data_IF_734799079440
#
_entry.id   IF_734799079440
#
_cell.length_a   1.000
_cell.length_b   1.000
_cell.length_c   1.000
_cell.angle_alpha   90.00
_cell.angle_beta   90.00
_cell.angle_gamma   90.00
#
_symmetry.space_group_name_H-M   'P 1'
#
loop_
_entity.id
_entity.type
_entity.pdbx_description
1 polymer ?
#
# COMPACT_ATOMS: atom_id res chain seq x y z
N UNK A 1 -28.56 5.64 -48.84
CA UNK A 1 -28.44 5.79 -47.22
C UNK A 1 -27.34 4.87 -46.71
N UNK A 2 -25.94 5.31 -46.63
CA UNK A 2 -25.06 4.51 -45.96
C UNK A 2 -25.28 4.41 -44.62
N UNK A 3 -25.30 3.23 -43.73
CA UNK A 3 -24.93 2.84 -42.09
C UNK A 3 -24.40 3.49 -41.89
N UNK A 4 -24.50 4.31 -41.04
CA UNK A 4 -23.12 4.94 -39.98
C UNK A 4 -22.79 3.66 -38.89
N UNK A 5 -22.09 2.66 -38.95
CA UNK A 5 -21.72 1.65 -38.05
C UNK A 5 -20.93 2.79 -36.94
N UNK A 6 -21.62 2.60 -35.96
CA UNK A 6 -20.79 3.46 -34.67
C UNK A 6 -19.89 2.36 -34.04
N UNK A 7 -18.60 2.80 -33.54
CA UNK A 7 -17.44 2.35 -32.43
C UNK A 7 -17.98 1.40 -31.53
N UNK A 8 -18.19 0.52 -31.87
CA UNK A 8 -18.22 -0.81 -31.23
C UNK A 8 -17.21 -1.07 -29.99
N UNK A 9 -17.37 -0.63 -28.32
CA UNK A 9 -16.16 -1.50 -27.51
C UNK A 9 -16.18 -2.68 -27.93
N UNK A 10 -15.03 -3.39 -28.20
CA UNK A 10 -14.38 -4.85 -27.95
C UNK A 10 -13.54 -5.18 -26.83
N UNK A 11 -14.44 -6.57 -26.52
CA UNK A 11 -13.90 -7.24 -25.20
C UNK A 11 -11.79 -7.36 -25.70
N UNK A 12 -11.14 -6.90 -24.73
CA UNK A 12 -10.02 -6.94 -25.25
C UNK A 12 -9.33 -8.07 -25.36
N UNK A 13 -8.86 -8.28 -26.44
CA UNK A 13 -8.85 -9.50 -27.12
C UNK A 13 -7.36 -10.38 -26.38
N UNK A 14 -7.20 -11.35 -25.85
CA UNK A 14 -5.66 -11.99 -24.78
C UNK A 14 -4.66 -11.62 -25.87
N UNK A 15 -3.90 -10.39 -25.77
CA UNK A 15 -3.13 -10.50 -26.58
C UNK A 15 -2.00 -11.37 -26.92
N UNK A 16 -1.55 -11.94 -27.65
CA UNK A 16 -0.44 -12.43 -27.31
C UNK A 16 1.41 -11.92 -26.46
N UNK A 17 1.38 -10.73 -25.90
CA UNK A 17 2.22 -10.34 -25.37
C UNK A 17 2.09 -10.95 -24.36
N UNK A 18 3.49 -11.22 -23.52
CA UNK A 18 3.95 -11.36 -22.54
C UNK A 18 3.13 -10.98 -21.13
N UNK A 19 2.24 -11.49 -20.44
CA UNK A 19 1.54 -10.84 -19.51
C UNK A 19 2.96 -10.36 -18.58
N UNK A 20 2.78 -9.21 -17.96
CA UNK A 20 3.46 -8.20 -17.13
C UNK A 20 3.58 -8.50 -15.86
N UNK A 21 4.60 -9.07 -15.16
CA UNK A 21 5.00 -9.61 -13.97
C UNK A 21 5.36 -8.37 -13.13
N UNK A 22 4.57 -7.85 -12.55
CA UNK A 22 4.74 -6.17 -11.73
C UNK A 22 5.77 -6.85 -10.50
N UNK A 23 5.46 -8.25 -9.79
CA UNK A 23 6.24 -8.18 -8.67
C UNK A 23 7.22 -8.97 -8.47
N UNK A 24 8.19 -8.99 -10.26
CA UNK A 24 9.46 -9.06 -10.16
C UNK A 24 9.77 -7.78 -10.58
N UNK A 25 9.10 -6.54 -10.77
CA UNK A 25 9.93 -5.67 -10.90
C UNK A 25 10.98 -5.00 -9.89
N UNK A 26 12.20 -4.95 -10.53
CA UNK A 26 13.22 -4.39 -9.10
C UNK A 26 12.60 -2.99 -8.08
N UNK A 27 11.54 -2.76 -8.28
CA UNK A 27 10.84 -1.56 -7.35
C UNK A 27 10.15 -2.08 -6.46
N UNK A 28 9.28 -3.28 -6.61
CA UNK A 28 8.25 -4.31 -5.96
C UNK A 28 8.95 -5.05 -5.36
N UNK A 29 10.51 -5.89 -5.83
CA UNK A 29 10.91 -6.51 -4.71
C UNK A 29 11.88 -5.54 -3.75
N UNK A 30 11.95 -4.34 -3.89
CA UNK A 30 12.70 -3.99 -3.42
C UNK A 30 12.01 -3.13 -1.83
N UNK A 31 10.79 -2.91 -2.41
CA UNK A 31 9.85 -2.38 -1.27
C UNK A 31 9.40 -3.76 -0.53
N UNK A 32 8.99 -5.06 -1.51
CA UNK A 32 8.88 -6.21 -0.61
C UNK A 32 9.99 -5.96 0.41
N UNK A 33 11.44 -6.49 0.16
CA UNK A 33 12.76 -6.46 1.07
C UNK A 33 13.18 -5.92 2.30
N UNK A 34 12.09 -4.62 2.17
CA UNK A 34 12.51 -3.46 3.08
C UNK A 34 11.00 -3.94 4.52
N UNK A 35 10.06 -4.90 4.12
CA UNK A 35 9.68 -5.36 5.32
C UNK A 35 9.88 -7.21 5.37
N UNK A 36 10.83 -7.38 4.61
CA UNK A 36 11.30 -8.70 5.27
C UNK A 36 12.37 -8.59 6.68
N UNK A 37 12.44 -9.89 7.30
CA UNK A 37 13.04 -9.52 8.28
C UNK A 37 14.54 -9.37 8.21
N UNK A 38 15.71 -8.77 9.30
CA UNK A 38 16.57 -8.26 8.71
C UNK A 38 17.52 -9.35 9.24
N UNK A 39 17.39 -9.93 10.43
CA UNK A 39 18.31 -11.02 11.18
C UNK A 39 17.27 -11.93 12.11
N UNK A 40 17.57 -12.77 12.82
CA UNK A 40 17.13 -13.07 13.72
C UNK A 40 16.49 -12.63 14.92
N UNK A 41 15.58 -13.05 15.41
CA UNK A 41 14.71 -12.41 16.82
C UNK A 41 16.12 -12.86 17.95
N UNK A 42 16.28 -11.82 18.65
CA UNK A 42 17.49 -12.13 19.94
C UNK A 42 16.38 -12.44 21.44
N UNK A 43 16.64 -13.29 22.08
CA UNK A 43 15.68 -13.56 23.56
C UNK A 43 15.88 -11.92 24.30
N UNK A 44 15.30 -11.24 24.84
CA UNK A 44 15.44 -10.12 25.61
C UNK A 44 16.03 -10.33 26.80
N UNK A 45 17.21 -9.64 27.08
CA UNK A 45 17.91 -9.65 28.57
C UNK A 45 17.35 -8.95 29.16
N UNK A 46 16.40 -9.28 29.47
CA UNK A 46 15.43 -7.47 30.58
C UNK A 46 15.64 -8.24 32.21
N UNK A 47 16.58 -7.05 32.23
CA UNK A 47 16.66 -6.47 34.30
C UNK A 47 15.49 -5.56 34.36
N UNK A 48 14.44 -6.08 34.53
CA UNK A 48 13.29 -5.35 35.40
C UNK A 48 13.25 -5.32 36.72
N UNK A 49 12.93 -4.37 37.38
CA UNK A 49 13.18 -4.16 39.15
C UNK A 49 11.45 -4.21 39.33
N UNK A 50 10.98 -3.70 38.33
CA UNK A 50 9.15 -4.02 38.70
C UNK A 50 9.23 -4.93 38.39
N UNK A 51 7.89 -6.13 39.32
CA UNK A 51 7.23 -7.30 38.83
C UNK A 51 6.29 -7.50 37.65
N UNK A 52 5.84 -6.04 37.12
CA UNK A 52 4.73 -5.83 35.80
C UNK A 52 5.07 -6.36 34.55
N UNK A 53 6.63 -6.22 34.34
CA UNK A 53 6.96 -6.82 33.09
C UNK A 53 7.90 -8.35 33.05
N UNK A 54 6.88 -9.00 32.51
CA UNK A 54 7.20 -10.81 32.42
C UNK A 54 7.90 -10.92 31.23
N UNK A 55 9.19 -10.24 30.71
CA UNK A 55 9.94 -10.37 29.48
C UNK A 55 10.88 -11.78 29.44
N UNK A 56 10.68 -12.12 30.70
CA UNK A 56 12.13 -13.17 31.29
C UNK A 56 11.12 -14.72 30.88
N UNK A 57 10.19 -14.35 31.15
CA UNK A 57 8.76 -15.49 31.01
C UNK A 57 8.52 -15.98 29.32
N UNK A 58 8.81 -15.17 28.38
CA UNK A 58 9.09 -15.53 27.20
C UNK A 58 9.92 -16.50 27.10
N UNK A 59 9.56 -17.25 26.08
CA UNK A 59 10.21 -18.66 25.68
C UNK A 59 10.83 -18.18 24.04
N UNK A 60 11.89 -18.37 23.98
CA UNK A 60 12.31 -18.56 22.57
C UNK A 60 11.79 -18.89 21.44
N UNK A 61 10.46 -20.19 22.11
CA UNK A 61 9.68 -20.33 20.77
C UNK A 61 8.52 -19.22 20.62
N UNK A 62 7.98 -18.42 21.59
CA UNK A 62 7.24 -17.67 21.66
C UNK A 62 7.69 -16.27 20.46
N UNK A 63 8.82 -16.22 21.24
CA UNK A 63 9.49 -14.95 20.23
C UNK A 63 9.76 -15.29 18.80
N UNK A 64 9.87 -16.22 18.40
CA UNK A 64 10.27 -17.34 16.94
C UNK A 64 8.66 -16.87 16.47
N UNK A 65 7.80 -17.28 16.89
CA UNK A 65 6.05 -17.51 16.45
C UNK A 65 5.77 -15.65 16.22
N UNK A 66 5.87 -15.21 17.43
CA UNK A 66 5.81 -14.22 17.21
C UNK A 66 6.21 -13.63 16.14
N UNK A 67 7.45 -13.54 16.09
CA UNK A 67 8.37 -12.63 15.09
C UNK A 67 8.04 -13.66 13.66
N UNK A 68 7.72 -14.91 13.29
CA UNK A 68 7.21 -15.41 12.49
C UNK A 68 5.98 -14.97 11.84
N UNK A 69 4.84 -14.57 12.59
CA UNK A 69 3.09 -14.02 12.50
C UNK A 69 3.68 -12.51 12.10
N UNK A 70 4.43 -12.22 12.36
CA UNK A 70 4.35 -10.67 12.20
C UNK A 70 4.88 -9.66 10.81
N UNK A 71 6.07 -11.16 9.80
CA UNK A 71 6.65 -11.34 9.00
C UNK A 71 5.97 -11.78 8.15
N UNK A 72 4.90 -12.85 8.29
CA UNK A 72 4.08 -13.60 7.40
C UNK A 72 3.64 -12.65 5.85
N UNK A 73 3.33 -11.88 5.93
CA UNK A 73 2.84 -10.59 5.09
C UNK A 73 3.58 -9.53 4.86
N UNK A 74 4.56 -9.41 4.17
CA UNK A 74 5.64 -8.36 3.88
C UNK A 74 4.71 -7.34 3.26
N UNK A 75 3.55 -7.47 4.27
CA UNK A 75 2.85 -5.56 3.59
C UNK A 75 2.96 -4.78 4.70
N UNK A 76 2.97 -3.34 4.67
CA UNK A 76 3.47 -2.01 5.74
C UNK A 76 1.76 -2.22 6.73
N UNK A 77 0.34 -2.50 5.90
CA UNK A 77 -0.68 -2.31 6.56
C UNK A 77 -0.83 -3.09 7.52
N UNK A 78 0.07 -4.45 7.28
CA UNK A 78 -0.33 -5.86 8.10
C UNK A 78 0.54 -5.67 9.25
N UNK A 79 1.55 -5.20 9.30
CA UNK A 79 2.35 -4.62 10.26
C UNK A 79 2.04 -3.97 11.29
N UNK A 80 1.73 -2.79 10.70
CA UNK A 80 0.92 -1.71 11.49
C UNK A 80 -0.35 -2.35 12.63
N UNK A 81 -1.22 -3.34 11.73
CA UNK A 81 -2.61 -3.81 12.53
C UNK A 81 -1.68 -4.54 13.58
N UNK A 82 -1.02 -5.18 13.36
CA UNK A 82 -0.38 -6.29 14.25
C UNK A 82 0.12 -5.77 15.43
N UNK A 83 0.98 -4.63 15.32
CA UNK A 83 1.77 -4.17 16.88
C UNK A 83 0.41 -3.27 17.22
N UNK A 84 -0.92 -2.68 16.24
CA UNK A 84 -2.01 -1.80 17.15
C UNK A 84 -2.67 -3.50 18.32
N UNK A 85 -2.88 -4.35 17.75
CA UNK A 85 -3.55 -5.46 18.29
C UNK A 85 -2.59 -5.74 19.35
N UNK A 86 -1.18 -5.25 19.96
CA UNK A 86 -0.26 -5.97 21.05
C UNK A 86 -0.15 -4.35 21.95
N UNK A 87 -0.55 -3.11 21.00
CA UNK A 87 -0.36 -2.43 22.06
C UNK A 87 -1.67 -1.71 22.63
N UNK A 88 -2.03 -1.45 24.34
CA UNK A 88 -2.62 -0.94 24.49
C UNK A 88 -2.60 0.81 24.43
N UNK A 89 -3.07 1.70 24.19
CA UNK A 89 -2.48 3.06 23.79
C UNK A 89 -3.87 3.87 24.61
N UNK A 90 -3.12 4.47 25.51
CA UNK A 90 -4.42 5.37 26.61
C UNK A 90 -4.09 6.26 26.56
N UNK A 91 -5.02 7.48 26.83
CA UNK A 91 -4.28 9.44 26.92
C UNK A 91 -3.81 9.47 28.35
N UNK A 92 -2.85 10.12 28.61
CA UNK A 92 -2.28 10.53 29.89
C UNK A 92 -3.00 11.26 30.83
N UNK A 93 -3.66 10.57 32.02
CA UNK A 93 -5.07 11.30 32.97
C UNK A 93 -4.62 12.72 33.57
N UNK A 94 -3.26 12.75 33.08
CA UNK A 94 -2.59 14.11 34.34
C UNK A 94 -2.05 14.78 33.36
N UNK A 95 -2.07 16.14 33.00
CA UNK A 95 -1.35 16.99 32.25
C UNK A 95 -0.54 18.21 33.17
N UNK A 96 0.83 18.12 33.22
CA UNK A 96 1.31 19.21 34.04
C UNK A 96 2.21 19.82 33.06
N UNK A 97 1.14 20.99 32.33
CA UNK A 97 1.48 22.26 31.40
C UNK A 97 1.69 23.42 32.07
N UNK A 98 3.18 22.89 32.20
CA UNK A 98 3.90 24.24 32.32
C UNK A 98 3.10 25.75 31.09
N UNK A 99 3.21 26.69 31.94
CA UNK A 99 3.06 27.69 31.11
C UNK A 99 3.43 28.08 30.12
N UNK A 100 3.29 27.83 28.89
CA UNK A 100 4.25 28.22 27.39
C UNK A 100 4.19 27.06 26.75
N UNK A 101 4.44 25.64 27.58
CA UNK A 101 5.00 25.00 27.00
C UNK A 101 4.02 23.81 26.67
N UNK A 102 3.68 23.75 24.92
CA UNK A 102 3.20 22.68 24.72
C UNK A 102 3.71 21.19 25.19
N UNK A 103 2.93 20.46 26.08
CA UNK A 103 3.48 19.23 26.55
C UNK A 103 3.80 18.04 25.49
N UNK A 104 4.49 17.98 25.10
CA UNK A 104 5.13 17.05 23.36
C UNK A 104 4.88 15.34 23.79
N UNK A 105 3.95 14.89 25.17
CA UNK A 105 3.89 13.46 25.16
C UNK A 105 2.94 13.00 25.74
N UNK A 106 1.69 13.42 25.53
CA UNK A 106 0.15 12.91 26.25
C UNK A 106 0.00 11.60 26.11
N UNK A 107 0.94 10.38 25.79
CA UNK A 107 0.39 9.36 25.47
C UNK A 107 1.11 7.77 26.18
N UNK A 108 0.36 7.30 27.12
CA UNK A 108 0.66 6.28 27.87
C UNK A 108 0.34 4.63 26.65
N UNK A 109 1.24 4.02 27.02
CA UNK A 109 1.36 2.93 25.98
C UNK A 109 2.08 1.94 26.61
N UNK A 110 1.08 0.74 26.35
CA UNK A 110 1.30 -1.27 27.45
C UNK A 110 1.54 -1.45 26.21
N UNK A 111 2.77 -2.48 26.07
CA UNK A 111 3.05 -3.61 25.78
C UNK A 111 2.66 -5.20 26.13
N UNK A 112 2.19 -5.57 24.89
CA UNK A 112 1.56 -6.87 25.38
C UNK A 112 1.54 -8.19 24.45
N UNK A 113 2.30 -8.97 24.82
CA UNK A 113 3.05 -10.10 23.84
C UNK A 113 2.00 -11.40 24.55
N UNK A 114 1.69 -12.48 23.37
CA UNK A 114 1.09 -13.98 23.13
C UNK A 114 2.10 -14.55 23.66
N UNK A 115 1.61 -15.30 24.55
CA UNK A 115 3.03 -16.63 25.43
C UNK A 115 1.73 -17.93 25.40
N UNK A 116 2.60 -19.20 24.58
CA UNK A 116 1.74 -20.33 24.46
C UNK A 116 1.87 -21.20 25.37
N UNK A 117 1.19 -21.81 26.07
CA UNK A 117 1.30 -22.57 27.29
C UNK A 117 0.86 -23.53 27.32
N UNK A 118 0.84 -24.99 27.09
CA UNK A 118 0.00 -26.24 26.93
C UNK A 118 -1.32 -26.40 26.25
N UNK A 119 -0.99 -25.04 24.89
CA UNK A 119 -2.09 -24.90 24.03
C UNK A 119 -3.33 -23.98 24.50
N UNK A 120 -2.77 -22.90 26.07
CA UNK A 120 -3.37 -22.20 25.89
C UNK A 120 -3.19 -20.83 25.68
N UNK A 121 -2.93 -19.57 25.16
CA UNK A 121 -2.72 -18.09 24.51
C UNK A 121 -3.36 -17.46 25.43
N UNK A 122 -2.15 -16.91 26.64
CA UNK A 122 -2.31 -15.91 27.70
C UNK A 122 -1.42 -14.16 26.96
N UNK A 123 -2.33 -13.60 27.20
CA UNK A 123 -1.63 -11.89 27.21
C UNK A 123 -0.40 -11.45 28.01
N UNK A 124 1.07 -11.68 27.81
CA UNK A 124 1.64 -10.76 28.93
C UNK A 124 2.35 -9.53 28.66
N UNK A 125 2.79 -8.79 29.77
CA UNK A 125 3.27 -7.40 29.94
C UNK A 125 4.36 -7.25 29.30
N UNK A 126 4.91 -6.86 28.56
CA UNK A 126 6.27 -6.80 28.43
C UNK A 126 6.44 -5.69 28.18
N UNK A 127 7.97 -5.49 28.52
CA UNK A 127 8.79 -3.69 28.43
C UNK A 127 8.91 -3.54 26.70
N UNK A 128 8.50 -2.42 26.75
CA UNK A 128 9.10 -1.32 25.21
C UNK A 128 10.01 -2.19 24.84
N UNK A 129 11.52 -2.29 25.58
CA UNK A 129 12.64 -2.80 24.72
C UNK A 129 12.71 -3.73 23.77
N UNK A 130 11.95 -5.17 24.88
CA UNK A 130 11.84 -6.18 24.27
C UNK A 130 11.11 -6.55 23.23
N UNK A 131 9.65 -5.74 23.37
CA UNK A 131 8.64 -5.32 22.26
C UNK A 131 9.72 -5.51 21.25
N UNK A 132 10.02 -4.16 20.82
CA UNK A 132 10.63 -3.62 19.93
C UNK A 132 11.89 -4.52 19.41
N UNK A 133 12.89 -5.16 20.17
CA UNK A 133 13.76 -6.00 19.61
C UNK A 133 13.30 -7.02 19.20
N UNK A 134 12.10 -7.73 19.67
CA UNK A 134 11.52 -8.78 18.88
C UNK A 134 11.06 -8.30 17.29
N UNK A 135 10.12 -7.55 17.68
CA UNK A 135 9.80 -7.08 16.51
C UNK A 135 10.85 -6.45 15.38
N UNK A 136 11.97 -6.20 15.59
CA UNK A 136 12.83 -5.57 14.88
C UNK A 136 12.49 -3.99 14.79
N UNK A 137 11.53 -3.61 15.28
CA UNK A 137 11.03 -2.21 14.74
C UNK A 137 11.40 -0.93 15.69
N UNK A 138 11.84 0.43 15.07
CA UNK A 138 11.94 1.42 15.85
C UNK A 138 11.17 1.99 16.26
N UNK A 139 11.28 2.45 17.71
CA UNK A 139 10.90 3.23 18.62
C UNK A 139 9.99 4.37 17.84
N UNK A 140 10.52 5.03 17.50
CA UNK A 140 9.97 6.54 16.80
C UNK A 140 8.52 5.96 15.72
N UNK A 141 8.91 4.45 15.03
CA UNK A 141 7.80 4.56 14.21
C UNK A 141 6.07 3.65 15.30
N UNK A 142 7.06 3.10 16.21
CA UNK A 142 5.64 2.62 16.91
C UNK A 142 5.21 4.01 17.21
N UNK A 143 6.08 4.93 18.02
CA UNK A 143 5.42 5.91 18.76
C UNK A 143 4.56 6.70 17.66
N UNK A 144 5.04 7.18 16.73
CA UNK A 144 4.08 7.66 15.79
C UNK A 144 2.46 6.85 15.49
N UNK A 145 2.68 5.33 15.41
CA UNK A 145 1.71 4.70 15.04
C UNK A 145 0.70 4.70 16.24
N UNK A 146 0.83 4.71 17.76
CA UNK A 146 0.11 4.73 18.02
C UNK A 146 -0.55 6.37 18.52
N UNK A 147 0.23 7.38 17.97
CA UNK A 147 -0.09 8.63 18.12
C UNK A 147 -1.22 9.14 17.12
N UNK A 148 -0.94 8.54 15.95
CA UNK A 148 -2.06 8.14 14.72
C UNK A 148 -2.85 7.59 15.28
N UNK A 149 -3.35 6.34 16.10
CA UNK A 149 -4.31 5.67 16.54
C UNK A 149 -4.94 6.33 17.80
N UNK A 150 -4.74 7.55 17.89
CA UNK A 150 -5.30 8.03 19.25
C UNK A 150 -5.84 9.47 18.37
N UNK A 151 -5.02 10.00 17.52
CA UNK A 151 -5.80 11.19 16.37
C UNK A 151 -6.71 11.08 15.47
N UNK A 152 -6.96 9.54 15.04
CA UNK A 152 -7.16 8.78 13.49
C UNK A 152 -7.72 7.60 13.81
N UNK A 153 -8.83 7.31 12.94
CA UNK A 153 -9.46 5.94 12.79
C UNK A 153 -7.96 4.34 13.04
N UNK A 154 -9.07 3.66 13.65
CA UNK A 154 -8.03 2.40 13.84
C UNK A 154 -7.26 2.02 13.00
N UNK A 155 -7.24 1.74 12.13
CA UNK A 155 -5.69 1.60 11.40
C UNK A 155 -5.49 2.60 10.26
N UNK A 156 -4.12 3.47 10.64
CA UNK A 156 -4.01 4.32 9.59
C UNK A 156 -3.64 4.29 8.15
N UNK A 157 -4.35 4.67 7.01
CA UNK A 157 -3.88 4.38 5.69
C UNK A 157 -2.35 4.32 5.59
N UNK A 158 -1.94 3.92 4.73
CA UNK A 158 -0.71 4.31 4.21
C UNK A 158 -0.63 5.27 2.91
N UNK A 159 0.13 6.53 2.95
CA UNK A 159 -0.64 7.27 2.24
C UNK A 159 0.96 7.20 1.01
N UNK A 160 1.33 6.88 1.43
CA UNK A 160 3.19 6.88 0.67
C UNK A 160 2.81 6.13 -0.43
N UNK A 161 2.91 7.41 -2.08
CA UNK A 161 3.17 6.53 -3.47
C UNK A 161 1.70 6.57 -3.62
N UNK A 162 0.92 5.79 -4.66
CA UNK A 162 -0.29 5.82 -5.22
C UNK A 162 -0.64 7.18 -6.10
N UNK A 163 -1.73 7.01 -6.70
CA UNK A 163 -1.81 7.56 -7.88
C UNK A 163 -2.29 9.08 -7.64
N UNK A 164 -1.92 9.70 -7.74
CA UNK A 164 -2.18 11.32 -7.37
C UNK A 164 -2.90 12.09 -8.56
N UNK A 165 -2.85 11.83 -9.54
CA UNK A 165 -2.79 12.54 -10.81
C UNK A 165 -3.97 12.24 -11.25
N UNK A 166 -4.50 10.74 -11.64
CA UNK A 166 -5.71 10.44 -12.19
C UNK A 166 -6.63 11.02 -11.98
N UNK A 167 -7.13 10.84 -10.82
CA UNK A 167 -8.71 12.08 -10.56
C UNK A 167 -8.01 13.12 -11.20
N UNK A 168 -7.00 14.04 -11.04
CA UNK A 168 -7.00 15.29 -11.69
C UNK A 168 -7.27 15.52 -13.18
N UNK A 169 -6.73 14.67 -13.70
CA UNK A 169 -6.83 14.23 -15.32
C UNK A 169 -8.56 13.33 -15.50
N UNK A 170 -9.10 13.12 -15.08
CA UNK A 170 -10.40 12.14 -15.68
C UNK A 170 -11.18 13.20 -16.27
N UNK A 171 -11.51 14.13 -15.83
CA UNK A 171 -12.18 14.83 -17.01
C UNK A 171 -11.79 15.33 -18.27
N UNK A 172 -10.64 15.30 -18.14
CA UNK A 172 -9.79 15.77 -19.94
C UNK A 172 -9.85 14.19 -20.19
N UNK A 173 -9.21 13.03 -19.48
CA UNK A 173 -9.70 11.44 -20.00
C UNK A 173 -10.59 11.40 -20.40
N UNK A 174 -11.70 11.81 -19.95
CA UNK A 174 -13.40 11.83 -20.39
C UNK A 174 -13.56 12.16 -21.55
N UNK A 175 -13.01 13.60 -21.73
CA UNK A 175 -13.72 14.40 -22.97
C UNK A 175 -12.41 13.68 -23.98
N UNK A 176 -10.96 13.86 -24.04
CA UNK A 176 -10.43 12.92 -24.88
C UNK A 176 -11.17 11.61 -25.68
N UNK A 177 -11.85 10.95 -25.01
CA UNK A 177 -12.71 9.73 -24.88
C UNK A 177 -13.36 10.25 -25.91
N UNK A 178 -14.92 11.03 -25.24
CA UNK A 178 -15.84 11.84 -26.34
C UNK A 178 -15.35 11.92 -27.50
N UNK A 179 -14.32 12.94 -27.69
CA UNK A 179 -13.90 13.17 -28.83
C UNK A 179 -13.54 11.94 -29.93
N UNK A 180 -12.79 11.28 -29.19
CA UNK A 180 -12.23 9.94 -29.77
C UNK A 180 -13.34 9.58 -30.41
N UNK A 181 -14.73 9.61 -29.83
CA UNK A 181 -16.05 8.90 -30.63
C UNK A 181 -16.19 9.79 -31.35
N UNK A 182 -15.79 10.85 -31.83
CA UNK A 182 -16.53 11.21 -32.79
C UNK A 182 -15.98 11.34 -34.17
N UNK A 183 -14.95 10.41 -34.18
CA UNK A 183 -14.05 10.01 -35.70
C UNK A 183 -14.85 8.63 -36.11
N UNK A 184 -15.21 8.95 -37.85
CA UNK A 184 -15.85 8.19 -38.05
C UNK A 184 -14.88 6.99 -38.37
N UNK A 185 -14.72 5.60 -37.99
CA UNK A 185 -13.76 5.02 -38.28
C UNK A 185 -13.53 4.44 -39.43
N UNK A 186 -12.52 4.36 -39.90
CA UNK A 186 -12.46 3.54 -41.53
C UNK A 186 -11.83 2.28 -41.63
N UNK A 187 -12.57 1.16 -42.00
CA UNK A 187 -12.05 -0.13 -42.44
C UNK A 187 -10.62 -0.57 -42.75
N UNK A 188 -9.93 -0.84 -42.44
CA UNK A 188 -8.32 -1.27 -43.28
C UNK A 188 -8.74 -2.02 -44.34
N UNK A 189 -8.10 -1.93 -45.65
CA UNK A 189 -8.04 -2.16 -46.90
C UNK A 189 -7.03 -3.58 -46.52
N UNK A 190 -6.20 -3.37 -45.77
CA UNK A 190 -5.22 -4.56 -46.03
C UNK A 190 -5.04 -5.74 -44.61
N UNK A 191 -6.29 -5.67 -43.78
CA UNK A 191 -6.19 -7.04 -43.06
C UNK A 191 -6.68 -8.32 -43.65
N UNK A 192 -5.57 -8.90 -43.62
CA UNK A 192 -5.48 -10.57 -44.36
C UNK A 192 -5.88 -11.94 -43.58
N UNK A 193 -7.15 -11.14 -42.67
CA UNK A 193 -8.11 -11.72 -41.53
C UNK A 193 -9.12 -11.81 -41.70
N UNK A 194 -10.43 -12.89 -41.25
CA UNK A 194 -11.80 -12.24 -41.82
C UNK A 194 -12.48 -11.92 -40.59
N UNK A 195 -11.46 -11.59 -39.23
CA UNK A 195 -12.05 -10.99 -37.92
C UNK A 195 -11.50 -9.83 -37.56
N UNK A 196 -11.15 -8.38 -38.74
CA UNK A 196 -10.37 -7.35 -38.06
C UNK A 196 -11.38 -6.41 -37.33
N UNK A 197 -11.62 -6.46 -36.19
CA UNK A 197 -12.31 -5.42 -35.17
C UNK A 197 -11.52 -3.90 -34.99
N UNK A 198 -10.56 -4.40 -35.63
CA UNK A 198 -9.09 -2.86 -35.50
C UNK A 198 -10.11 -1.71 -36.40
N UNK A 199 -10.40 -0.59 -36.10
CA UNK A 199 -10.59 0.50 -36.60
C UNK A 199 -9.65 1.50 -36.70
N UNK A 200 -9.14 2.28 -37.85
CA UNK A 200 -8.21 3.07 -37.78
C UNK A 200 -9.12 4.69 -38.02
N UNK A 201 -7.82 5.74 -37.93
CA UNK A 201 -8.71 6.74 -37.81
C UNK A 201 -8.04 7.49 -39.74
N UNK A 202 -8.95 7.97 -40.38
CA UNK A 202 -8.61 8.65 -41.63
C UNK A 202 -7.14 8.93 -41.27
N UNK A 203 -6.34 9.62 -42.60
CA UNK A 203 -4.69 9.56 -42.71
C UNK A 203 -4.43 11.28 -42.38
N UNK A 204 -5.92 11.99 -42.91
CA UNK A 204 -5.85 13.11 -42.98
C UNK A 204 -5.58 13.98 -41.35
N UNK A 205 -6.33 13.22 -40.57
CA UNK A 205 -6.14 13.45 -39.08
C UNK A 205 -5.05 13.17 -38.57
N UNK A 206 -3.77 13.66 -38.92
CA UNK A 206 -2.45 13.55 -38.54
C UNK A 206 -2.26 14.16 -37.28
N UNK A 207 -1.53 13.61 -36.42
CA UNK A 207 -1.36 14.07 -35.04
C UNK A 207 -0.47 15.34 -35.03
N UNK A 208 -0.53 16.60 -36.48
CA UNK A 208 -0.42 17.76 -36.52
C UNK A 208 -1.29 18.54 -36.86
N UNK A 209 -2.43 17.70 -37.80
CA UNK A 209 -3.50 18.84 -37.96
C UNK A 209 -4.75 18.50 -37.38
N UNK A 210 -4.58 17.44 -35.73
CA UNK A 210 -5.68 17.82 -34.85
C UNK A 210 -4.71 18.99 -34.08
N UNK A 211 -4.44 19.94 -34.61
CA UNK A 211 -3.66 21.11 -34.05
C UNK A 211 -4.37 22.16 -33.24
N UNK A 212 -5.83 21.76 -32.55
CA UNK A 212 -6.24 22.83 -31.30
C UNK A 212 -5.94 22.24 -29.92
N UNK A 213 -5.64 20.63 -30.21
CA UNK A 213 -4.98 20.64 -28.86
C UNK A 213 -3.67 20.86 -28.32
N UNK A 214 -4.02 21.87 -27.42
CA UNK A 214 -2.85 22.39 -26.53
C UNK A 214 -2.49 20.82 -25.50
N UNK A 215 -2.08 19.83 -26.32
CA UNK A 215 -1.31 18.67 -25.08
C UNK A 215 -0.03 18.33 -25.99
N UNK A 216 0.80 19.31 -25.17
CA UNK A 216 1.84 19.10 -24.98
C UNK A 216 2.31 18.45 -23.97
N UNK A 217 2.33 17.53 -24.11
CA UNK A 217 3.18 16.26 -23.23
C UNK A 217 1.97 14.92 -22.92
N UNK A 218 1.64 14.39 -23.74
CA UNK A 218 1.13 12.86 -23.83
C UNK A 218 1.68 11.96 -24.05
N UNK A 219 2.09 10.67 -24.03
CA UNK A 219 3.14 9.73 -24.34
C UNK A 219 2.12 8.91 -25.52
N UNK A 220 2.77 8.86 -26.75
CA UNK A 220 1.51 8.28 -27.63
C UNK A 220 1.54 6.65 -27.50
N UNK A 221 0.32 6.50 -26.41
CA UNK A 221 -0.30 5.14 -25.94
C UNK A 221 -0.87 5.16 -27.95
N UNK A 222 -0.15 3.57 -28.52
CA UNK A 222 -1.42 3.22 -29.30
C UNK A 222 -2.33 2.55 -28.77
N UNK A 223 -3.18 2.67 -28.80
CA UNK A 223 -4.55 2.36 -28.15
C UNK A 223 -4.67 1.06 -29.37
N UNK A 224 -4.55 -0.42 -28.63
CA UNK A 224 -5.14 -1.37 -29.26
C UNK A 224 -6.55 -1.60 -28.50
N UNK A 225 -7.35 -0.92 -28.88
CA UNK A 225 -8.84 -1.14 -28.52
C UNK A 225 -9.11 -2.39 -29.06
#
# INVERSE_FOLDING_TARGET
MSDIENIVETEPAVSKKRKRCPETWKRNVAKTSRHLPKSLPKKPNCKHKVPIFQCNALSMQDVRKIHEKYYQVPDLQWKKNYILQHVYVNTAKKRCVVEGLEGRKNLSTCFVLPKQRCQVIENIRVCRVAFLNILQEKRDRVNRLCQKFLESDPTPAETRGGDRKSLKYESRREAVKEFIKTFRPIQSYQTRGKHAKRQYLPSELSTKNCGHCTMKNVPVMIISL
#
